data_IF_791128771477
#
_entry.id   IF_791128771477
#
_cell.length_a   1.000
_cell.length_b   1.000
_cell.length_c   1.000
_cell.angle_alpha   90.00
_cell.angle_beta   90.00
_cell.angle_gamma   90.00
#
_symmetry.space_group_name_H-M   'P 1'
#
loop_
_entity.id
_entity.type
_entity.pdbx_description
1 polymer ?
#
# COMPACT_ATOMS: atom_id res chain seq x y z
N UNK A 1 -9.38 11.49 3.16
CA UNK A 1 -10.13 11.72 4.21
C UNK A 1 -10.19 13.20 3.99
N UNK A 2 -9.57 14.28 3.23
CA UNK A 2 -10.18 15.74 3.36
C UNK A 2 -11.57 15.36 2.26
N UNK A 3 -11.21 15.27 1.21
CA UNK A 3 -12.27 15.02 0.09
C UNK A 3 -13.94 14.20 0.76
N UNK A 4 -13.41 13.05 1.52
CA UNK A 4 -14.61 12.68 2.06
C UNK A 4 -15.29 13.92 3.07
N UNK A 5 -14.96 14.23 3.87
CA UNK A 5 -15.10 15.29 4.51
C UNK A 5 -15.41 16.21 3.80
N UNK A 6 -15.11 16.97 2.98
CA UNK A 6 -15.41 17.87 2.14
C UNK A 6 -16.82 17.47 1.51
N UNK A 7 -17.57 16.11 1.12
CA UNK A 7 -18.35 15.92 0.84
C UNK A 7 -19.77 15.27 1.72
N UNK A 8 -19.11 15.14 2.91
CA UNK A 8 -19.96 14.71 3.95
C UNK A 8 -20.39 15.98 4.64
N UNK A 9 -19.30 16.92 5.18
CA UNK A 9 -19.65 18.43 5.48
C UNK A 9 -19.28 19.55 4.54
N UNK A 10 -20.38 20.18 4.87
CA UNK A 10 -19.98 21.14 3.01
C UNK A 10 -19.01 22.45 3.95
N UNK A 11 -19.07 22.43 5.28
CA UNK A 11 -18.16 23.50 5.68
C UNK A 11 -16.46 22.70 6.28
N UNK A 12 -16.30 21.47 5.43
CA UNK A 12 -15.16 21.02 5.27
C UNK A 12 -14.07 20.61 6.65
N UNK A 13 -14.68 20.23 7.69
CA UNK A 13 -14.24 19.57 8.97
C UNK A 13 -15.77 19.19 9.43
N UNK A 14 -15.11 18.25 10.37
CA UNK A 14 -15.89 17.12 11.16
C UNK A 14 -15.03 17.24 12.74
N UNK A 15 -16.16 17.32 13.63
CA UNK A 15 -15.23 17.28 14.79
C UNK A 15 -15.86 15.85 15.50
N UNK A 16 -14.57 15.46 16.27
CA UNK A 16 -14.23 14.10 16.86
C UNK A 16 -15.79 13.71 17.15
N UNK A 17 -16.41 14.49 18.15
CA UNK A 17 -17.25 14.20 18.63
C UNK A 17 -18.41 13.61 17.76
N UNK A 18 -18.25 13.84 16.20
CA UNK A 18 -19.58 13.39 14.99
C UNK A 18 -19.07 12.24 14.92
N UNK A 19 -17.91 11.49 14.89
CA UNK A 19 -17.66 10.67 14.14
C UNK A 19 -18.30 9.36 15.15
N UNK A 20 -19.00 8.45 14.00
CA UNK A 20 -19.69 7.40 14.89
C UNK A 20 -19.46 6.18 13.70
N UNK A 21 -19.96 5.15 14.12
CA UNK A 21 -19.29 3.59 13.23
C UNK A 21 -20.66 4.38 11.90
N UNK A 22 -21.31 4.56 11.88
CA UNK A 22 -21.95 5.13 10.12
C UNK A 22 -21.13 6.37 9.34
N UNK A 23 -20.08 7.40 10.49
CA UNK A 23 -18.99 7.93 9.08
C UNK A 23 -18.00 7.31 9.01
N UNK A 24 -17.98 5.63 9.57
CA UNK A 24 -16.93 4.84 9.39
C UNK A 24 -17.46 4.06 8.24
N UNK A 25 -18.17 3.42 7.97
CA UNK A 25 -19.04 3.09 6.66
C UNK A 25 -19.32 4.02 5.10
N UNK A 26 -19.59 5.21 5.69
CA UNK A 26 -19.43 6.37 4.54
C UNK A 26 -18.42 6.49 3.83
N UNK A 27 -17.45 6.61 5.34
CA UNK A 27 -16.04 6.12 4.20
C UNK A 27 -15.83 5.44 3.88
N UNK A 28 -16.02 4.30 4.52
CA UNK A 28 -15.77 2.86 3.27
C UNK A 28 -16.02 3.15 1.85
N UNK A 29 -17.72 3.17 2.01
CA UNK A 29 -18.42 3.45 0.62
C UNK A 29 -17.95 4.81 -0.30
N UNK A 30 -17.43 6.36 0.15
CA UNK A 30 -16.63 6.41 0.00
C UNK A 30 -15.53 6.38 -1.08
N UNK A 31 -14.28 5.62 -0.61
CA UNK A 31 -13.47 5.01 -1.21
C UNK A 31 -13.47 4.04 -2.31
N UNK A 32 -15.19 3.16 -2.13
CA UNK A 32 -15.30 2.62 -3.21
C UNK A 32 -15.79 3.05 -4.44
N UNK A 33 -16.53 4.12 -4.11
CA UNK A 33 -17.28 4.68 -5.15
C UNK A 33 -16.33 5.78 -6.05
N UNK A 34 -15.03 6.02 -5.56
CA UNK A 34 -14.08 7.72 -5.66
C UNK A 34 -12.86 7.14 -5.98
N UNK A 35 -12.50 6.13 -6.73
CA UNK A 35 -11.58 5.52 -7.12
C UNK A 35 -10.22 6.44 -7.74
N UNK A 36 -8.88 7.05 -7.21
CA UNK A 36 -8.60 7.63 -7.80
C UNK A 36 -7.75 7.81 -9.46
N UNK A 37 -8.13 5.93 -9.60
CA UNK A 37 -7.78 5.76 -11.03
C UNK A 37 -9.00 4.93 -11.45
N UNK A 38 -9.37 5.13 -12.88
CA UNK A 38 -10.84 4.83 -13.09
C UNK A 38 -10.67 3.18 -13.32
N UNK A 39 -9.80 2.71 -13.65
CA UNK A 39 -9.44 1.28 -14.04
C UNK A 39 -8.78 0.76 -12.45
N UNK A 40 -8.93 1.12 -11.73
CA UNK A 40 -7.93 0.95 -10.10
C UNK A 40 -8.60 1.18 -9.03
N UNK A 41 -10.20 0.57 -8.95
CA UNK A 41 -10.70 0.55 -8.02
C UNK A 41 -9.97 0.24 -6.69
N UNK A 42 -10.17 1.47 -5.22
CA UNK A 42 -9.89 0.72 -3.93
C UNK A 42 -10.84 -0.09 -3.15
N UNK A 43 -10.16 -1.36 -3.40
CA UNK A 43 -10.66 -2.57 -3.01
C UNK A 43 -9.90 -3.06 -2.01
N UNK A 44 -10.67 -4.56 -1.27
CA UNK A 44 -9.80 -5.70 -0.38
C UNK A 44 -8.74 -4.87 0.62
N UNK A 45 -7.45 -4.92 0.29
CA UNK A 45 -6.51 -4.85 1.03
C UNK A 45 -5.81 -3.04 1.07
N UNK A 46 -6.21 -2.28 0.44
CA UNK A 46 -6.62 -1.16 -0.28
C UNK A 46 -7.24 0.05 1.01
N UNK A 47 -8.43 -0.53 0.85
CA UNK A 47 -9.54 -0.44 1.61
C UNK A 47 -9.36 -0.55 2.76
N UNK A 48 -9.05 -1.88 3.15
CA UNK A 48 -8.46 -1.99 4.35
C UNK A 48 -7.26 -1.35 4.93
N UNK A 49 -6.40 -0.99 4.52
CA UNK A 49 -5.70 -0.05 4.90
C UNK A 49 -6.00 1.50 5.27
N UNK A 50 -6.86 1.41 4.80
CA UNK A 50 -7.07 3.08 4.79
C UNK A 50 -8.22 3.18 5.97
N UNK A 51 -9.37 1.93 6.24
CA UNK A 51 -9.70 1.75 7.68
C UNK A 51 -9.16 1.42 8.82
N UNK A 52 -7.89 0.90 8.77
CA UNK A 52 -6.45 0.71 9.63
C UNK A 52 -6.11 1.92 10.11
N UNK A 53 -5.91 2.56 9.18
CA UNK A 53 -5.29 4.26 9.11
C UNK A 53 -6.18 5.24 10.23
N UNK A 54 -7.47 5.20 9.92
CA UNK A 54 -8.44 5.89 10.36
C UNK A 54 -8.80 5.34 12.04
N UNK A 55 -8.53 4.03 11.95
CA UNK A 55 -8.79 3.44 13.12
C UNK A 55 -7.66 3.48 14.09
N UNK A 56 -6.61 3.48 13.39
CA UNK A 56 -5.57 4.37 14.35
C UNK A 56 -5.50 5.83 14.64
N UNK A 57 -6.06 6.87 13.69
CA UNK A 57 -5.94 8.22 14.23
C UNK A 57 -7.20 8.16 15.71
N UNK A 58 -8.07 7.71 15.48
CA UNK A 58 -9.26 7.68 16.54
C UNK A 58 -8.58 6.67 17.80
N UNK A 59 -7.57 5.87 18.07
CA UNK A 59 -6.85 5.29 18.83
C UNK A 59 -5.88 6.56 19.25
N UNK A 60 -5.54 7.71 18.35
CA UNK A 60 -4.53 8.22 19.06
C UNK A 60 -5.15 9.10 20.07
N UNK A 61 -6.20 9.97 19.47
CA UNK A 61 -7.47 10.85 19.86
C UNK A 61 -7.69 10.01 21.52
N UNK A 62 -8.30 8.78 21.48
CA UNK A 62 -8.67 8.23 22.69
C UNK A 62 -7.32 8.05 24.14
N UNK A 63 -6.01 7.54 23.13
CA UNK A 63 -5.11 8.05 24.33
C UNK A 63 -4.29 9.38 24.90
N UNK A 64 -4.79 10.24 23.70
CA UNK A 64 -4.79 11.80 24.16
C UNK A 64 -5.86 12.50 24.89
N UNK A 65 -6.99 11.79 25.53
CA UNK A 65 -8.16 11.75 26.15
C UNK A 65 -9.24 12.84 25.78
N UNK A 66 -8.90 13.06 23.81
CA UNK A 66 -9.98 14.09 23.23
C UNK A 66 -11.55 13.00 23.50
N UNK A 67 -11.47 11.73 23.27
CA UNK A 67 -12.49 11.34 23.32
C UNK A 67 -12.23 9.97 24.02
N UNK A 68 -13.70 9.89 25.23
CA UNK A 68 -13.49 8.94 26.05
C UNK A 68 -13.34 7.34 25.39
N UNK A 69 -13.79 6.71 24.28
CA UNK A 69 -13.53 5.50 23.59
C UNK A 69 -13.88 6.09 21.34
N UNK A 70 -13.32 4.88 20.93
CA UNK A 70 -12.69 5.03 19.80
C UNK A 70 -14.42 4.48 18.95
N UNK A 71 -15.05 5.29 18.46
CA UNK A 71 -16.32 4.98 17.78
C UNK A 71 -16.40 3.68 17.09
N UNK A 72 -15.07 2.74 16.17
CA UNK A 72 -14.79 2.03 15.52
C UNK A 72 -13.90 0.87 15.77
N UNK A 73 -13.78 0.82 17.29
CA UNK A 73 -13.34 -0.16 17.76
C UNK A 73 -13.78 -1.47 17.22
N UNK A 74 -14.91 -1.93 17.35
CA UNK A 74 -15.92 -3.15 16.93
C UNK A 74 -15.65 -3.00 15.24
N UNK A 75 -15.20 -2.38 14.46
CA UNK A 75 -15.23 -2.22 13.45
C UNK A 75 -14.07 -3.54 12.63
N UNK A 76 -14.67 -4.20 12.00
CA UNK A 76 -13.92 -4.77 11.57
C UNK A 76 -13.23 -4.56 9.70
N UNK A 77 -12.11 -5.42 9.63
CA UNK A 77 -11.28 -5.75 8.04
C UNK A 77 -10.96 -6.61 8.13
N UNK A 78 -10.97 -7.32 6.75
CA UNK A 78 -10.29 -8.38 6.16
C UNK A 78 -8.95 -8.15 5.21
N UNK A 79 -7.90 -8.42 5.68
CA UNK A 79 -6.56 -8.81 5.14
C UNK A 79 -6.57 -10.02 4.57
N UNK A 80 -6.99 -10.16 2.89
CA UNK A 80 -6.09 -11.49 2.23
C UNK A 80 -4.67 -11.17 2.48
N UNK A 81 -4.26 -12.31 2.71
CA UNK A 81 -2.60 -12.60 2.55
C UNK A 81 -2.52 -12.25 0.92
N UNK A 82 -1.65 -11.84 0.61
CA UNK A 82 -0.95 -11.65 -0.99
C UNK A 82 -0.40 -12.76 -1.29
N UNK A 83 -0.78 -13.40 -2.29
CA UNK A 83 -0.37 -14.92 -2.85
C UNK A 83 1.13 -14.43 -3.41
N UNK A 84 2.41 -14.52 -2.92
CA UNK A 84 3.76 -14.02 -3.88
C UNK A 84 4.49 -15.39 -4.06
N UNK A 85 4.32 -15.42 -5.42
CA UNK A 85 5.20 -16.61 -6.46
C UNK A 85 6.53 -16.34 -5.97
N UNK A 86 7.36 -17.12 -5.05
CA UNK A 86 8.69 -17.26 -4.98
C UNK A 86 9.48 -18.05 -6.63
N UNK A 87 10.50 -17.15 -6.58
CA UNK A 87 11.19 -17.80 -8.26
C UNK A 87 12.23 -18.64 -7.48
N UNK A 88 12.34 -19.93 -7.66
CA UNK A 88 13.04 -20.91 -7.69
C UNK A 88 14.81 -20.75 -8.18
N UNK A 89 16.00 -21.61 -7.70
CA UNK A 89 16.92 -21.58 -8.23
C UNK A 89 17.12 -22.09 -10.04
N UNK A 90 16.31 -23.07 -9.76
CA UNK A 90 16.54 -23.30 -10.88
C UNK A 90 15.48 -22.33 -12.00
N UNK A 91 14.48 -22.05 -12.04
CA UNK A 91 13.43 -20.18 -12.91
C UNK A 91 14.85 -19.83 -12.48
N UNK A 92 15.54 -19.10 -11.73
CA UNK A 92 16.83 -18.45 -11.80
C UNK A 92 17.70 -18.70 -12.89
N UNK A 93 18.16 -19.79 -12.73
CA UNK A 93 19.60 -20.12 -13.95
C UNK A 93 18.29 -20.20 -15.57
N UNK A 94 17.43 -20.70 -15.30
CA UNK A 94 16.82 -20.93 -16.76
C UNK A 94 16.84 -19.43 -17.00
N UNK A 95 16.49 -18.01 -16.67
CA UNK A 95 16.18 -17.01 -16.85
C UNK A 95 17.67 -16.31 -17.38
N UNK A 96 18.57 -16.66 -16.35
CA UNK A 96 19.99 -16.83 -16.65
C UNK A 96 20.50 -16.48 -18.09
N UNK A 97 20.13 -17.69 -18.86
CA UNK A 97 20.35 -18.27 -19.76
C UNK A 97 18.99 -17.90 -20.71
N UNK A 98 18.33 -16.92 -20.70
CA UNK A 98 17.61 -16.13 -21.51
C UNK A 98 17.69 -15.30 -22.34
N UNK A 99 17.89 -15.60 -23.43
CA UNK A 99 18.29 -14.30 -24.42
C UNK A 99 17.27 -13.54 -24.81
N UNK A 100 16.86 -12.29 -24.42
CA UNK A 100 15.45 -11.47 -24.67
C UNK A 100 15.62 -10.91 -26.31
N UNK A 101 14.97 -10.56 -26.90
CA UNK A 101 14.78 -9.93 -28.09
C UNK A 101 15.18 -8.30 -27.80
N UNK A 102 14.88 -7.61 -26.94
CA UNK A 102 14.91 -6.24 -26.23
C UNK A 102 15.63 -5.90 -25.23
N UNK A 103 16.70 -5.38 -25.94
CA UNK A 103 17.61 -4.54 -24.82
C UNK A 103 17.63 -4.09 -23.57
N UNK A 104 16.20 -3.48 -23.43
CA UNK A 104 15.84 -2.77 -22.32
C UNK A 104 15.30 -4.23 -21.30
N UNK A 105 14.76 -5.05 -21.69
CA UNK A 105 14.00 -6.61 -21.26
C UNK A 105 15.34 -7.28 -20.40
N UNK A 106 16.33 -7.46 -21.59
CA UNK A 106 17.97 -7.88 -20.91
C UNK A 106 18.25 -7.12 -20.06
N UNK A 107 18.50 -5.75 -20.25
CA UNK A 107 18.68 -4.94 -18.66
C UNK A 107 18.28 -5.30 -17.63
N UNK A 108 16.84 -5.33 -17.57
CA UNK A 108 16.00 -5.23 -16.06
C UNK A 108 16.13 -6.52 -15.92
N UNK A 109 16.30 -7.62 -16.84
CA UNK A 109 16.40 -9.14 -16.46
C UNK A 109 17.76 -9.43 -15.61
N UNK A 110 18.66 -8.53 -16.43
CA UNK A 110 20.05 -8.78 -15.25
C UNK A 110 20.36 -8.10 -14.31
N UNK A 111 19.80 -6.97 -13.85
CA UNK A 111 19.29 -6.25 -12.40
C UNK A 111 18.71 -6.98 -11.90
N UNK A 112 17.45 -7.74 -12.37
CA UNK A 112 16.76 -8.27 -11.18
C UNK A 112 17.36 -9.84 -10.79
N UNK A 113 17.86 -10.43 -11.77
CA UNK A 113 18.80 -11.48 -11.65
C UNK A 113 20.08 -11.23 -10.71
N UNK A 114 20.61 -9.64 -10.76
CA UNK A 114 21.67 -9.36 -9.56
C UNK A 114 20.96 -8.95 -7.86
N UNK A 115 19.87 -8.50 -8.36
CA UNK A 115 19.16 -8.01 -6.60
C UNK A 115 18.59 -9.35 -6.08
N UNK A 116 17.90 -10.42 -6.84
CA UNK A 116 18.30 -12.10 -6.28
C UNK A 116 19.30 -12.95 -5.63
N UNK A 117 20.61 -12.84 -6.91
CA UNK A 117 21.38 -12.95 -5.73
C UNK A 117 22.66 -12.08 -4.76
N UNK A 118 22.59 -10.72 -4.77
CA UNK A 118 23.16 -10.11 -4.42
C UNK A 118 21.86 -10.03 -2.55
N UNK A 119 20.87 -9.85 -2.75
CA UNK A 119 19.59 -9.53 -2.01
C UNK A 119 19.15 -7.95 -1.86
N UNK A 120 19.65 -7.01 -2.78
CA UNK A 120 19.81 -5.61 -2.49
C UNK A 120 18.37 -5.45 -3.36
N UNK A 121 17.41 -4.35 -2.80
CA UNK A 121 16.51 -3.81 -3.54
C UNK A 121 16.84 -3.18 -4.75
N UNK A 122 15.38 -3.42 -5.64
CA UNK A 122 15.51 -3.14 -7.40
C UNK A 122 16.17 -1.64 -7.07
N UNK A 123 15.70 -0.49 -6.18
CA UNK A 123 16.60 0.51 -6.28
C UNK A 123 17.67 1.05 -5.91
N UNK A 124 18.58 0.19 -5.17
CA UNK A 124 19.18 -0.15 -5.15
C UNK A 124 20.34 -0.51 -6.33
N UNK A 125 20.56 -1.26 -6.47
CA UNK A 125 21.06 -1.75 -7.16
C UNK A 125 21.18 -0.88 -9.05
N UNK A 126 19.78 -0.34 -8.96
CA UNK A 126 19.97 0.97 -10.10
C UNK A 126 20.26 1.96 -9.57
N UNK A 127 21.21 2.30 -8.80
CA UNK A 127 21.63 3.55 -8.21
C UNK A 127 23.33 2.71 -7.47
N UNK A 128 23.49 1.72 -8.39
CA UNK A 128 25.00 1.27 -8.49
C UNK A 128 25.83 1.80 -9.37
N UNK A 129 27.05 2.47 -8.59
CA UNK A 129 27.91 3.11 -9.93
C UNK A 129 29.38 2.18 -9.33
N UNK A 130 30.38 2.45 -10.32
CA UNK A 130 31.56 1.64 -10.80
C UNK A 130 32.20 2.03 -9.27
N UNK A 131 32.49 3.25 -8.27
CA UNK A 131 32.79 3.61 -7.44
C UNK A 131 32.21 2.23 -5.77
N UNK A 132 31.32 1.31 -6.44
CA UNK A 132 30.52 0.79 -4.99
C UNK A 132 31.75 -0.75 -5.14
N UNK A 133 32.47 -1.01 -6.23
CA UNK A 133 32.73 -2.22 -6.77
C UNK A 133 34.60 -1.80 -6.07
N UNK A 134 35.00 -2.31 -5.46
CA UNK A 134 36.39 -3.27 -5.06
C UNK A 134 37.09 -3.96 -6.45
N UNK A 135 37.40 -2.93 -7.31
CA UNK A 135 38.00 -3.95 -8.68
C UNK A 135 39.39 -3.18 -8.91
#
# INVERSE_FOLDING_TARGET
>A
MEKFVKQYNAEGDVLLSQITMEFAVDFEFYIRSHPIRPNDPCDGNGLAKHIQRFKRILNWAKELKWIAANPIDDYSYTMKKPKRKKVTMEELVLLEKCVLVDPILNYVKDLFLYACYSGLAFIDCMALSITHFEL
#
